data_IF_700708583171
#
_entry.id   IF_700708583171
#
_cell.length_a   1.000
_cell.length_b   1.000
_cell.length_c   1.000
_cell.angle_alpha   90.00
_cell.angle_beta   90.00
_cell.angle_gamma   90.00
#
_symmetry.space_group_name_H-M   'P 1'
#
loop_
_entity.id
_entity.type
_entity.pdbx_description
1 polymer ?
#
# COMPACT_ATOMS: atom_id res chain seq x y z
N UNK A 1 -5.06 35.03 -18.87
CA UNK A 1 -5.72 34.32 -17.68
C UNK A 1 -4.99 32.67 -17.88
N UNK A 2 -3.77 32.47 -16.67
CA UNK A 2 -2.91 31.40 -16.73
C UNK A 2 -3.36 29.99 -16.08
N UNK A 3 -3.84 29.17 -16.51
CA UNK A 3 -4.45 28.12 -15.61
C UNK A 3 -3.71 27.30 -15.08
N UNK A 4 -3.84 27.75 -13.67
CA UNK A 4 -2.98 27.12 -12.54
C UNK A 4 -2.68 25.60 -12.43
N UNK A 5 -2.68 24.62 -13.60
CA UNK A 5 -2.64 23.67 -13.96
C UNK A 5 -1.58 23.07 -13.05
N UNK A 6 -1.40 22.00 -12.02
CA UNK A 6 -0.33 20.92 -11.40
C UNK A 6 0.27 20.37 -12.56
N UNK A 7 1.52 20.44 -11.92
CA UNK A 7 2.58 19.67 -13.04
C UNK A 7 2.54 18.40 -13.46
N UNK A 8 1.90 17.88 -12.32
CA UNK A 8 0.98 16.28 -12.44
C UNK A 8 0.21 16.10 -13.59
N UNK A 9 -0.72 16.88 -13.33
CA UNK A 9 -1.95 16.81 -14.89
C UNK A 9 -1.26 17.43 -15.74
N UNK A 10 -0.48 18.00 -16.23
CA UNK A 10 0.22 18.61 -17.41
C UNK A 10 1.16 17.71 -18.03
N UNK A 11 2.16 17.15 -16.96
CA UNK A 11 2.33 15.53 -17.11
C UNK A 11 1.72 14.64 -17.89
N UNK A 12 1.22 14.19 -16.88
CA UNK A 12 -0.54 13.37 -17.65
C UNK A 12 -0.72 13.77 -18.88
N UNK A 13 -1.82 14.93 -18.80
CA UNK A 13 -2.36 14.88 -20.13
C UNK A 13 -1.14 15.02 -21.61
N UNK A 14 0.04 15.64 -21.25
CA UNK A 14 0.99 15.74 -22.47
C UNK A 14 1.78 14.54 -22.83
N UNK A 15 1.76 13.32 -21.91
CA UNK A 15 2.50 12.40 -22.31
C UNK A 15 1.44 10.47 -22.04
N UNK A 16 0.12 11.32 -22.32
CA UNK A 16 -1.21 9.93 -21.91
C UNK A 16 -0.44 8.74 -22.75
N UNK A 17 -0.23 9.01 -23.86
CA UNK A 17 -0.28 8.18 -25.37
C UNK A 17 0.98 7.29 -24.64
N UNK A 18 2.42 7.89 -24.16
CA UNK A 18 3.57 7.08 -23.58
C UNK A 18 3.47 6.15 -22.76
N UNK A 19 2.29 6.00 -21.39
CA UNK A 19 1.78 5.26 -20.75
C UNK A 19 1.44 3.75 -20.91
N UNK A 20 1.75 2.67 -20.27
CA UNK A 20 1.16 1.61 -20.82
C UNK A 20 0.13 1.34 -20.05
N UNK A 21 -0.65 0.95 -21.08
CA UNK A 21 -2.07 0.78 -20.26
C UNK A 21 -2.43 0.38 -18.48
N UNK A 22 -1.55 -0.42 -18.08
CA UNK A 22 -1.69 -0.99 -17.10
C UNK A 22 -0.73 0.23 -15.68
N UNK A 23 -0.97 1.62 -16.02
CA UNK A 23 -0.14 2.21 -15.00
C UNK A 23 -0.49 1.80 -13.56
N UNK A 24 -1.64 1.47 -13.65
CA UNK A 24 -2.25 0.83 -12.15
C UNK A 24 -1.33 0.05 -11.18
N UNK A 25 -0.31 -0.68 -12.11
CA UNK A 25 0.98 -1.71 -11.75
C UNK A 25 2.02 -1.49 -11.39
N UNK A 26 2.44 -0.28 -11.94
CA UNK A 26 3.66 0.64 -11.99
C UNK A 26 3.41 1.89 -10.61
N UNK A 27 1.90 2.19 -10.12
CA UNK A 27 1.51 2.82 -9.45
C UNK A 27 2.60 3.12 -7.96
N UNK A 28 3.13 3.92 -7.51
CA UNK A 28 3.97 3.76 -6.14
C UNK A 28 2.65 3.05 -4.94
N UNK A 29 1.37 3.09 -5.09
CA UNK A 29 0.66 2.77 -4.44
C UNK A 29 0.71 1.34 -3.39
N UNK A 30 1.95 0.70 -3.82
CA UNK A 30 2.34 -0.18 -2.85
C UNK A 30 3.57 0.13 -2.06
N UNK A 31 4.05 0.85 -2.28
CA UNK A 31 5.36 1.58 -1.62
C UNK A 31 4.83 2.49 -0.49
N UNK A 32 3.90 3.50 -1.23
CA UNK A 32 3.20 4.42 -0.22
C UNK A 32 2.40 3.62 1.11
N UNK A 33 1.23 2.66 0.71
CA UNK A 33 1.53 1.67 2.01
C UNK A 33 2.18 1.01 2.84
N UNK A 34 3.72 0.64 2.15
CA UNK A 34 4.68 0.02 2.88
C UNK A 34 5.32 1.32 3.71
N UNK A 35 5.07 2.66 3.16
CA UNK A 35 5.40 3.52 4.09
C UNK A 35 4.81 4.06 5.38
N UNK A 36 3.34 3.63 5.17
CA UNK A 36 2.23 3.92 6.24
C UNK A 36 2.22 3.05 7.57
N UNK A 37 2.15 1.20 6.11
CA UNK A 37 2.05 0.35 7.28
C UNK A 37 3.48 0.28 8.50
N UNK A 38 4.90 0.81 7.91
CA UNK A 38 5.94 0.81 8.80
C UNK A 38 5.61 1.69 9.55
N UNK A 39 5.31 2.88 9.61
CA UNK A 39 4.88 4.01 10.46
C UNK A 39 4.11 3.48 11.75
N UNK A 40 3.26 2.70 10.85
CA UNK A 40 1.90 2.66 12.28
C UNK A 40 2.59 1.35 13.11
N UNK A 41 3.30 0.47 12.64
CA UNK A 41 3.80 -0.55 13.38
C UNK A 41 5.39 -0.24 14.14
N UNK A 42 5.58 0.80 13.81
CA UNK A 42 6.76 1.66 14.26
C UNK A 42 6.09 2.24 15.77
N UNK A 43 5.58 3.65 15.33
CA UNK A 43 4.40 4.10 16.81
C UNK A 43 4.13 2.94 17.68
N UNK A 44 3.26 1.89 17.47
CA UNK A 44 3.21 0.66 18.21
C UNK A 44 4.71 -0.21 19.37
N UNK A 45 5.34 0.19 18.49
CA UNK A 45 6.93 -0.18 19.02
C UNK A 45 8.22 0.70 19.66
N UNK A 46 6.71 2.05 19.80
CA UNK A 46 7.73 3.52 20.07
C UNK A 46 9.40 3.64 19.16
N UNK A 47 8.92 3.35 17.95
CA UNK A 47 10.57 3.63 16.76
C UNK A 47 11.29 2.51 16.90
N UNK A 48 11.13 1.28 17.87
CA UNK A 48 12.39 0.24 18.17
C UNK A 48 11.77 -0.54 17.43
N UNK A 49 13.21 -1.33 16.34
CA UNK A 49 13.03 -2.10 15.74
C UNK A 49 13.38 -3.43 16.57
N UNK A 50 12.29 -4.46 16.17
CA UNK A 50 11.84 -5.52 16.72
C UNK A 50 11.69 -6.54 15.82
N UNK A 51 12.20 -8.05 15.77
CA UNK A 51 12.00 -8.67 14.61
C UNK A 51 10.33 -9.29 15.13
N UNK A 52 9.91 -9.28 15.92
CA UNK A 52 8.49 -9.39 16.49
C UNK A 52 7.69 -8.19 15.79
N UNK A 53 8.24 -6.79 15.26
CA UNK A 53 7.42 -5.97 14.33
C UNK A 53 7.42 -6.66 13.14
N UNK A 54 8.64 -6.93 12.50
CA UNK A 54 8.18 -7.76 11.44
C UNK A 54 7.41 -8.77 10.75
N UNK A 55 7.04 -9.50 11.90
CA UNK A 55 6.59 -11.01 12.22
C UNK A 55 4.71 -10.29 12.38
N UNK A 56 4.52 -9.18 13.07
CA UNK A 56 3.39 -8.53 12.88
C UNK A 56 3.12 -7.87 11.63
N UNK A 57 3.82 -7.06 10.63
CA UNK A 57 3.74 -6.61 9.70
C UNK A 57 3.28 -7.30 8.51
N UNK A 58 4.27 -8.96 8.42
CA UNK A 58 4.02 -9.82 7.75
C UNK A 58 2.45 -10.34 8.01
N UNK A 59 2.39 -10.55 8.87
CA UNK A 59 0.86 -10.91 9.50
C UNK A 59 0.03 -10.24 9.41
N UNK A 60 -0.32 -9.11 9.31
CA UNK A 60 -1.10 -8.17 8.56
C UNK A 60 -1.61 -7.97 7.24
N UNK A 61 0.35 -7.95 6.53
CA UNK A 61 -0.12 -8.15 4.85
C UNK A 61 -0.88 -9.42 4.62
N UNK A 62 -0.43 -10.50 5.01
CA UNK A 62 -1.51 -11.94 4.86
C UNK A 62 -2.50 -12.23 4.81
N UNK A 63 -2.84 -11.35 6.13
CA UNK A 63 -4.51 -10.90 6.00
C UNK A 63 -5.01 -10.17 5.26
N UNK A 64 -4.55 -8.90 4.88
CA UNK A 64 -5.16 -7.95 3.77
C UNK A 64 -5.09 -8.50 2.40
N UNK A 65 -4.44 -10.13 1.68
CA UNK A 65 -4.28 -10.42 0.76
C UNK A 65 -5.63 -10.99 0.72
N UNK A 66 -6.70 -10.70 -0.40
CA UNK A 66 -8.16 -11.51 -0.95
C UNK A 66 -7.48 -13.05 -1.26
N UNK A 67 -6.70 -14.29 -0.50
CA UNK A 67 -6.77 -15.31 -1.33
C UNK A 67 -7.44 -16.06 -0.60
N UNK A 68 -8.44 -16.80 -0.78
CA UNK A 68 -9.19 -17.83 -0.24
C UNK A 68 -10.46 -17.21 0.68
N UNK A 69 -11.23 -17.72 0.05
CA UNK A 69 -12.87 -16.90 1.28
C UNK A 69 -12.58 -18.15 1.73
N UNK A 70 -13.19 -17.81 3.30
CA UNK A 70 -13.76 -19.02 4.20
C UNK A 70 -13.13 -20.21 4.17
N UNK A 71 -12.71 -20.34 5.51
CA UNK A 71 -12.99 -21.33 6.73
C UNK A 71 -12.62 -21.10 8.00
N UNK A 72 -13.10 -20.52 8.65
CA UNK A 72 -12.94 -20.19 10.13
C UNK A 72 -14.45 -21.38 10.81
N UNK A 73 -14.51 -22.26 10.97
CA UNK A 73 -14.87 -23.41 11.73
C UNK A 73 -14.90 -22.93 12.77
N UNK A 74 -15.74 -22.02 13.46
CA UNK A 74 -15.52 -21.97 14.99
C UNK A 74 -16.05 -22.68 15.82
N UNK A 75 -14.92 -24.01 16.46
CA UNK A 75 -15.24 -24.59 17.39
C UNK A 75 -15.69 -24.37 19.12
N UNK A 76 -16.84 -23.83 19.33
CA UNK A 76 -16.86 -23.89 20.16
C UNK A 76 -17.27 -24.96 20.83
N UNK A 77 -16.38 -25.26 21.98
CA UNK A 77 -16.40 -27.05 22.98
C UNK A 77 -16.97 -25.92 24.51
#
# INVERSE_FOLDING_TARGET
MGCNVSLKIHFLHSHLEFFPENLGSVSEKHGERFHQDISNNGARYQGKWYPNMLADYCWTLKMDIPQAKNNRQAKYT
#
